data_IF_846515119304
#
_entry.id   IF_846515119304
#
_cell.length_a   1.000
_cell.length_b   1.000
_cell.length_c   1.000
_cell.angle_alpha   90.00
_cell.angle_beta   90.00
_cell.angle_gamma   90.00
#
_symmetry.space_group_name_H-M   'P 1'
#
loop_
_entity.id
_entity.type
_entity.pdbx_description
1 polymer ?
#
# COMPACT_ATOMS: atom_id res chain seq x y z
N UNK A 1 16.40 -12.99 2.39
CA UNK A 1 15.78 -14.09 2.26
C UNK A 1 14.89 -14.05 1.35
N UNK A 2 14.26 -13.16 1.16
CA UNK A 2 12.88 -12.69 -0.14
C UNK A 2 13.40 -12.61 -1.47
N UNK A 3 14.87 -12.05 -1.49
CA UNK A 3 15.46 -11.47 -2.80
C UNK A 3 14.79 -12.53 -4.15
N UNK A 4 15.08 -14.01 -3.85
CA UNK A 4 14.64 -14.56 -5.16
C UNK A 4 12.91 -14.30 -5.22
N UNK A 5 12.22 -14.07 -4.32
CA UNK A 5 10.11 -14.26 -4.44
C UNK A 5 9.73 -13.58 -5.27
N UNK A 6 9.37 -13.90 -6.13
CA UNK A 6 8.90 -12.91 -7.29
C UNK A 6 7.10 -12.80 -7.13
N UNK A 7 6.62 -13.04 -5.46
CA UNK A 7 5.35 -13.13 -5.56
C UNK A 7 5.46 -11.54 -4.65
N UNK A 8 4.09 -10.93 -5.40
CA UNK A 8 4.20 -9.30 -4.66
C UNK A 8 3.31 -9.01 -3.68
N UNK A 9 4.00 -8.39 -2.81
CA UNK A 9 3.82 -8.17 -1.46
C UNK A 9 3.15 -6.40 -1.62
N UNK A 10 1.85 -6.38 -0.87
CA UNK A 10 1.39 -4.67 -0.99
C UNK A 10 1.94 -4.44 0.42
N UNK A 11 2.38 -3.39 0.28
CA UNK A 11 3.28 -2.83 1.81
C UNK A 11 2.83 -1.64 2.43
N UNK A 12 2.47 -1.09 3.64
CA UNK A 12 2.06 -0.10 4.14
C UNK A 12 2.72 0.07 5.23
N UNK A 13 3.17 1.88 5.15
CA UNK A 13 3.67 2.37 6.32
C UNK A 13 2.75 3.48 6.85
N UNK A 14 2.36 2.92 8.42
CA UNK A 14 1.47 3.88 9.01
C UNK A 14 2.00 5.03 9.52
N UNK A 15 2.13 6.35 9.15
CA UNK A 15 3.02 7.18 9.89
C UNK A 15 2.05 7.78 10.60
N UNK A 16 2.04 9.16 11.53
CA UNK A 16 1.59 9.75 12.46
C UNK A 16 0.34 10.31 11.56
N UNK A 17 -0.12 10.95 10.44
CA UNK A 17 -0.73 11.72 9.65
C UNK A 17 -1.15 11.05 8.50
N UNK A 18 -0.53 10.16 7.97
CA UNK A 18 0.00 9.91 6.65
C UNK A 18 -0.33 7.97 6.88
N UNK A 19 -0.77 7.35 5.79
CA UNK A 19 -1.02 6.05 5.28
C UNK A 19 -0.02 5.71 3.57
N UNK A 20 1.17 5.17 3.67
CA UNK A 20 1.63 5.02 2.41
C UNK A 20 1.57 3.42 2.07
N UNK A 21 1.66 3.41 0.88
CA UNK A 21 1.17 1.78 -0.01
C UNK A 21 1.75 2.02 -1.21
N UNK A 22 2.01 1.03 -1.06
CA UNK A 22 3.26 0.48 -1.99
C UNK A 22 3.23 -1.16 -2.22
N UNK A 23 3.72 -1.31 -3.36
CA UNK A 23 3.80 -3.20 -3.84
C UNK A 23 4.97 -3.26 -4.12
N UNK A 24 5.49 -4.50 -3.57
CA UNK A 24 6.92 -4.75 -3.98
C UNK A 24 7.22 -6.09 -4.61
N UNK A 25 7.89 -6.39 -5.50
CA UNK A 25 8.70 -7.71 -6.03
C UNK A 25 10.11 -8.02 -5.43
N UNK A 26 10.00 -9.43 -4.89
CA UNK A 26 11.14 -9.22 -4.26
C UNK A 26 12.14 -8.16 -3.64
N UNK A 27 12.67 -7.32 -4.30
CA UNK A 27 14.08 -6.10 -3.19
C UNK A 27 12.99 -5.15 -3.69
N UNK A 28 12.66 -5.26 -5.12
CA UNK A 28 12.44 -3.67 -5.60
C UNK A 28 10.82 -3.15 -5.44
N UNK A 29 10.47 -2.15 -5.33
CA UNK A 29 9.08 -1.27 -5.41
C UNK A 29 8.68 -1.31 -7.11
N UNK A 30 7.61 -1.88 -7.35
CA UNK A 30 7.20 -2.00 -8.58
C UNK A 30 5.95 -0.95 -8.68
N UNK A 31 5.54 -0.32 -7.48
CA UNK A 31 4.52 0.81 -7.90
C UNK A 31 5.13 2.19 -7.51
N UNK A 32 4.48 3.44 -7.73
CA UNK A 32 4.70 4.62 -6.94
C UNK A 32 4.47 4.29 -6.40
N UNK A 33 4.45 5.30 -4.27
CA UNK A 33 4.20 5.03 -3.01
C UNK A 33 2.57 5.91 -3.58
N UNK A 34 1.75 5.14 -2.76
CA UNK A 34 0.53 6.14 -2.55
C UNK A 34 0.19 6.41 -1.38
N UNK A 35 0.09 7.69 -1.01
CA UNK A 35 0.03 8.45 0.44
C UNK A 35 -1.33 8.53 0.55
N UNK A 36 -1.90 8.57 1.40
CA UNK A 36 -3.32 8.97 1.53
C UNK A 36 -3.36 9.28 3.15
N UNK A 37 -4.27 10.18 3.58
CA UNK A 37 -4.43 11.15 4.69
C UNK A 37 -4.81 9.47 5.63
N UNK A 38 -4.04 9.23 7.19
CA UNK A 38 -4.68 8.10 7.92
C UNK A 38 -6.17 8.06 8.63
N UNK A 39 -6.49 9.79 8.80
CA UNK A 39 -8.22 9.91 9.79
C UNK A 39 -7.87 9.05 10.92
N UNK A 40 -6.72 8.85 11.61
CA UNK A 40 -6.31 8.00 12.61
C UNK A 40 -7.96 8.42 13.83
N UNK A 41 -8.35 10.06 13.89
CA UNK A 41 -8.98 10.33 14.44
C UNK A 41 -10.33 9.50 14.44
N UNK A 42 -11.05 8.78 12.98
CA UNK A 42 -12.07 8.45 12.77
C UNK A 42 -11.49 7.07 12.66
N UNK A 43 -11.60 6.12 13.18
CA UNK A 43 -11.67 4.39 12.73
C UNK A 43 -12.08 3.90 12.07
N UNK A 44 -13.40 4.61 11.23
CA UNK A 44 -14.15 3.95 10.41
C UNK A 44 -13.71 4.54 9.08
N UNK A 45 -13.33 5.45 9.18
CA UNK A 45 -12.59 6.46 7.90
C UNK A 45 -11.34 5.85 7.75
N UNK A 46 -10.55 5.98 8.82
CA UNK A 46 -9.11 4.78 8.24
C UNK A 46 -9.30 3.77 7.74
N UNK A 47 -10.27 2.70 8.19
CA UNK A 47 -10.19 1.35 7.80
C UNK A 47 -10.47 1.55 6.57
N UNK A 48 -11.36 2.44 6.19
CA UNK A 48 -12.31 2.71 4.53
C UNK A 48 -10.74 3.28 3.67
N UNK A 49 -9.81 4.32 4.49
CA UNK A 49 -9.15 4.68 3.57
C UNK A 49 -7.90 3.46 3.43
N UNK A 50 -7.91 2.83 4.06
CA UNK A 50 -6.94 1.36 4.15
C UNK A 50 -7.39 0.41 3.08
N UNK A 51 -8.80 0.61 3.10
CA UNK A 51 -9.20 -0.53 2.08
C UNK A 51 -9.27 -0.25 0.55
N UNK A 52 -9.80 1.37 0.03
CA UNK A 52 -8.88 2.18 -0.85
C UNK A 52 -7.76 2.41 -1.52
N UNK A 53 -6.85 2.46 -0.45
CA UNK A 53 -5.45 2.62 -0.74
C UNK A 53 -4.97 1.08 -1.65
N UNK A 54 -5.48 0.23 -0.61
CA UNK A 54 -5.16 -1.65 -1.04
C UNK A 54 -5.56 -1.44 -2.08
N UNK A 55 -7.16 -1.10 -2.75
CA UNK A 55 -7.44 -1.20 -4.13
C UNK A 55 -7.15 -0.74 -4.98
N UNK A 56 -6.17 0.69 -5.03
CA UNK A 56 -5.49 1.21 -5.85
C UNK A 56 -4.15 1.09 -6.28
N UNK A 57 -3.64 0.11 -5.29
CA UNK A 57 -2.31 -0.65 -5.41
C UNK A 57 -2.72 -1.96 -5.75
N UNK A 58 -3.83 -2.72 -6.30
CA UNK A 58 -4.16 -4.13 -6.57
C UNK A 58 -4.55 -3.62 -8.32
N UNK A 59 -5.37 -2.65 -8.09
CA UNK A 59 -5.67 -2.14 -9.32
C UNK A 59 -4.65 -1.64 -10.55
N UNK A 60 -3.66 -0.71 -9.93
CA UNK A 60 -2.54 -0.80 -10.68
C UNK A 60 -1.74 -1.72 -10.95
N UNK A 61 -1.52 -2.77 -10.30
CA UNK A 61 -1.07 -3.68 -10.95
C UNK A 61 -1.51 -5.27 -11.69
N UNK A 62 -2.74 -4.71 -11.92
CA UNK A 62 -3.38 -5.45 -12.65
C UNK A 62 -3.50 -5.18 -14.31
N UNK A 63 -3.19 -3.97 -14.69
CA UNK A 63 -2.54 -2.85 -15.71
C UNK A 63 -1.31 -3.57 -16.27
N UNK A 64 -0.97 -4.04 -15.52
CA UNK A 64 0.37 -4.51 -16.02
C UNK A 64 0.43 -5.83 -16.87
#
# INVERSE_FOLDING_TARGET
>A
MFKHDNRIVITLDAGGTNLVFGAMRGCEFITEPLTMPSNAHDLDLCLDTMVKGFRQIIDSLDEK
#
